data_IF_340048946888
#
_entry.id   IF_340048946888
#
_cell.length_a   1.000
_cell.length_b   1.000
_cell.length_c   1.000
_cell.angle_alpha   90.00
_cell.angle_beta   90.00
_cell.angle_gamma   90.00
#
_symmetry.space_group_name_H-M   'P 1'
#
loop_
_entity.id
_entity.type
_entity.pdbx_description
1 polymer ?
#
# COMPACT_ATOMS: atom_id res chain seq x y z
N UNK A 1 8.58 19.22 5.37
CA UNK A 1 8.79 17.07 5.02
C UNK A 1 10.14 17.54 5.22
N UNK A 2 10.68 15.69 4.44
CA UNK A 2 12.43 15.68 4.43
C UNK A 2 12.37 15.36 3.30
N UNK A 3 13.41 16.09 2.82
CA UNK A 3 13.42 15.73 1.13
C UNK A 3 14.20 13.99 0.66
N UNK A 4 13.56 13.14 0.22
CA UNK A 4 13.87 12.45 0.24
C UNK A 4 15.71 11.87 -0.40
N UNK A 5 15.83 13.00 -1.02
CA UNK A 5 17.47 12.99 -1.99
C UNK A 5 18.34 13.47 -1.15
N UNK A 6 17.93 14.47 -0.40
CA UNK A 6 19.45 15.37 0.27
C UNK A 6 18.83 15.38 1.37
N UNK A 7 17.87 14.91 1.86
CA UNK A 7 17.42 14.57 3.46
C UNK A 7 17.14 16.18 4.45
N UNK A 8 17.51 17.29 3.33
CA UNK A 8 16.91 18.68 4.01
C UNK A 8 15.81 19.01 4.01
N UNK A 9 14.83 19.44 5.03
CA UNK A 9 13.78 20.06 5.82
C UNK A 9 13.37 20.65 4.49
N UNK A 10 11.93 20.41 4.53
CA UNK A 10 11.28 21.52 3.04
C UNK A 10 10.31 21.93 4.23
N UNK A 11 9.48 23.00 3.26
CA UNK A 11 8.08 23.13 4.10
C UNK A 11 6.81 22.00 3.75
N UNK A 12 6.04 22.17 4.05
CA UNK A 12 5.04 21.20 3.71
C UNK A 12 4.20 21.81 2.74
N UNK A 13 4.13 20.34 1.53
CA UNK A 13 3.50 21.29 0.55
C UNK A 13 4.23 21.55 -0.51
N UNK A 14 5.83 21.47 -0.20
CA UNK A 14 6.76 21.98 -1.28
C UNK A 14 7.05 20.88 -2.28
N UNK A 15 6.93 21.52 -3.45
CA UNK A 15 7.10 20.44 -4.89
C UNK A 15 8.04 20.43 -5.30
N UNK A 16 9.34 21.41 -4.76
CA UNK A 16 10.36 21.29 -5.05
C UNK A 16 11.45 21.31 -3.78
N UNK A 17 12.71 20.57 -3.93
CA UNK A 17 13.69 20.52 -2.31
C UNK A 17 14.30 22.29 -2.82
N UNK A 18 14.20 23.20 -1.28
CA UNK A 18 14.77 24.02 -1.78
C UNK A 18 16.33 24.04 -1.56
N UNK A 19 16.95 23.07 -1.43
CA UNK A 19 18.56 22.90 -1.13
C UNK A 19 19.30 22.49 -2.55
N UNK A 20 18.34 20.69 -3.18
CA UNK A 20 18.74 20.15 -3.96
C UNK A 20 18.24 20.95 -5.38
N UNK A 21 17.00 21.30 -5.40
CA UNK A 21 16.39 21.50 -6.55
C UNK A 21 15.65 20.24 -7.40
N UNK A 22 15.26 19.12 -6.59
CA UNK A 22 14.92 18.13 -7.34
C UNK A 22 13.38 18.17 -6.53
N UNK A 23 12.20 17.66 -7.24
CA UNK A 23 10.71 17.74 -7.63
C UNK A 23 10.52 16.85 -6.32
N UNK A 24 9.75 17.28 -5.50
CA UNK A 24 9.45 16.22 -4.15
C UNK A 24 7.83 15.96 -4.16
N UNK A 25 6.98 16.30 -4.61
CA UNK A 25 5.82 16.63 -4.49
C UNK A 25 5.46 15.39 -5.01
N UNK A 26 4.56 14.42 -4.15
CA UNK A 26 3.78 13.24 -5.43
C UNK A 26 2.21 13.93 -5.93
N UNK A 27 2.24 13.75 -7.31
CA UNK A 27 0.93 13.58 -7.83
C UNK A 27 -0.04 13.07 -7.03
N UNK A 28 -1.05 14.19 -7.01
CA UNK A 28 -2.32 13.38 -6.56
C UNK A 28 -2.68 12.30 -7.11
N UNK A 29 -2.81 11.83 -8.25
CA UNK A 29 -3.33 10.69 -8.87
C UNK A 29 -2.41 9.55 -8.78
N UNK A 30 -0.93 9.47 -8.43
CA UNK A 30 -0.14 8.26 -7.86
C UNK A 30 -0.73 8.34 -6.50
N UNK A 31 -1.02 9.10 -5.72
CA UNK A 31 -1.55 9.17 -4.48
C UNK A 31 -3.02 8.45 -4.45
N UNK A 32 -3.58 8.69 -5.13
CA UNK A 32 -4.80 7.96 -5.56
C UNK A 32 -4.90 6.49 -5.94
N UNK A 33 -4.11 6.52 -7.06
CA UNK A 33 -3.67 4.94 -7.87
C UNK A 33 -2.87 3.73 -6.82
N UNK A 34 -2.58 4.63 -5.35
CA UNK A 34 -1.72 3.64 -4.73
C UNK A 34 -2.83 3.14 -3.24
N UNK A 35 -3.49 4.24 -3.02
CA UNK A 35 -4.92 4.18 -2.19
C UNK A 35 -6.41 2.95 -2.89
N UNK A 36 -6.14 2.98 -4.25
CA UNK A 36 -6.85 2.16 -5.18
C UNK A 36 -6.50 0.59 -4.88
N UNK A 37 -4.99 0.69 -5.09
CA UNK A 37 -4.11 -0.55 -5.04
C UNK A 37 -4.15 -0.99 -3.49
N UNK A 38 -4.15 -0.37 -2.50
CA UNK A 38 -4.26 -0.89 -1.43
C UNK A 38 -5.73 -1.35 -1.19
N UNK A 39 -6.67 -1.07 -1.45
CA UNK A 39 -7.76 -1.24 -1.25
C UNK A 39 -8.28 -2.48 -1.86
N UNK A 40 -7.80 -2.64 -2.99
CA UNK A 40 -7.88 -3.64 -4.19
C UNK A 40 -6.86 -5.39 -3.21
N UNK A 41 -5.88 -5.10 -2.61
CA UNK A 41 -5.07 -5.59 -1.95
C UNK A 41 -5.87 -6.36 -1.02
N UNK A 42 -6.19 -5.47 0.15
CA UNK A 42 -6.78 -5.91 1.46
C UNK A 42 -8.16 -6.57 1.13
N UNK A 43 -9.04 -6.49 0.23
CA UNK A 43 -10.39 -6.94 0.01
C UNK A 43 -9.70 -8.93 -0.65
N UNK A 44 -8.69 -8.32 -1.53
CA UNK A 44 -8.53 -10.00 -2.23
C UNK A 44 -7.48 -10.85 -1.02
N UNK A 45 -7.00 -10.30 -0.28
CA UNK A 45 -6.45 -10.78 1.05
C UNK A 45 -7.61 -11.28 2.32
N UNK A 46 -8.55 -10.85 2.01
CA UNK A 46 -10.03 -11.23 2.88
C UNK A 46 -10.85 -12.40 2.06
N UNK A 47 -10.74 -12.19 1.01
CA UNK A 47 -11.34 -13.26 -0.15
C UNK A 47 -9.94 -14.93 0.31
N UNK A 48 -8.91 -14.80 0.16
CA UNK A 48 -7.65 -15.41 0.23
C UNK A 48 -7.75 -16.15 2.00
N UNK A 49 -8.29 -15.27 2.73
CA UNK A 49 -8.21 -15.99 3.87
C UNK A 49 -9.96 -16.99 4.16
N UNK A 50 -10.78 -16.29 3.36
CA UNK A 50 -11.95 -16.96 3.55
C UNK A 50 -11.67 -18.45 2.73
N UNK A 51 -11.29 -18.05 1.87
CA UNK A 51 -11.19 -19.43 1.01
C UNK A 51 -10.42 -20.44 1.33
N UNK A 52 -9.45 -20.15 2.54
CA UNK A 52 -7.71 -20.89 3.18
C UNK A 52 -9.44 -21.75 4.11
N UNK A 53 -9.60 -20.92 5.32
CA UNK A 53 -10.60 -21.54 6.28
C UNK A 53 -11.74 -22.50 5.01
N UNK A 54 -12.15 -22.29 4.17
CA UNK A 54 -13.15 -23.19 3.56
C UNK A 54 -12.53 -24.34 3.43
N UNK A 55 -11.52 -24.30 2.50
CA UNK A 55 -11.02 -25.64 2.17
C UNK A 55 -10.44 -26.39 3.38
N UNK A 56 -9.77 -25.63 4.66
CA UNK A 56 -9.72 -26.17 6.07
C UNK A 56 -10.84 -27.44 6.35
N UNK A 57 -11.89 -26.39 6.38
CA UNK A 57 -13.42 -27.32 6.89
C UNK A 57 -13.55 -27.98 6.23
N UNK A 58 -13.07 -28.24 4.54
CA UNK A 58 -13.64 -29.54 3.85
C UNK A 58 -12.40 -30.32 3.99
N UNK A 59 -11.58 -30.40 4.52
CA UNK A 59 -10.66 -30.80 4.48
C UNK A 59 -11.08 -31.71 5.96
N UNK A 60 -10.90 -30.91 7.00
CA UNK A 60 -11.35 -31.51 8.22
C UNK A 60 -12.46 -32.68 8.13
N UNK A 61 -13.79 -32.18 7.47
CA UNK A 61 -14.76 -33.12 7.10
C UNK A 61 -14.18 -34.18 6.83
N UNK A 62 -13.06 -34.60 5.53
CA UNK A 62 -13.07 -35.77 4.77
C UNK A 62 -12.30 -36.67 5.81
N UNK A 63 -11.69 -36.27 7.08
CA UNK A 63 -10.41 -36.69 7.58
C UNK A 63 -11.28 -37.98 8.59
N UNK A 64 -10.95 -39.21 7.79
CA UNK A 64 -11.63 -40.38 8.79
C UNK A 64 -11.29 -40.64 9.55
N UNK A 65 -11.85 -41.04 11.05
CA UNK A 65 -11.66 -41.77 12.37
C UNK A 65 -10.52 -42.04 12.70
#
# INVERSE_FOLDING_TARGET
>A
MTCPYCQSANAEGALVCASCGRDIAVPATLIAERDDLRRKRDELRDELRQARDEVEAIMRRRKPR
#
